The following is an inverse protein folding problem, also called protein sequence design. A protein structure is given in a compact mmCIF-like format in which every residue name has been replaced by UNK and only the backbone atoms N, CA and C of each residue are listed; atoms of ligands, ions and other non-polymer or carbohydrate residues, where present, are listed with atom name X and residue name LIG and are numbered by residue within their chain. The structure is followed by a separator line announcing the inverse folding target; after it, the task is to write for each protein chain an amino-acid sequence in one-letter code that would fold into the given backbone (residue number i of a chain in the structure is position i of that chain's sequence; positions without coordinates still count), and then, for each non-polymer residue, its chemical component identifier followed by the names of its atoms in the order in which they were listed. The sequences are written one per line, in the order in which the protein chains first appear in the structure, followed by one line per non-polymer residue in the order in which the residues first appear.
data_IF_478212402442
#
_entry.id   IF_478212402442
#
_cell.length_a   1.000
_cell.length_b   1.000
_cell.length_c   1.000
_cell.angle_alpha   90.00
_cell.angle_beta   90.00
_cell.angle_gamma   90.00
#
_symmetry.space_group_name_H-M   'P 1'
#
loop_
_entity.id
_entity.type
_entity.pdbx_description
1 polymer ?
#
# COMPACT_ATOMS: atom_id res chain seq x y z
N UNK A 1 -9.33 63.24 61.48
CA UNK A 1 -9.56 63.66 60.04
C UNK A 1 -8.94 63.17 59.11
N UNK A 2 -7.89 62.84 59.38
CA UNK A 2 -6.72 62.05 58.06
C UNK A 2 -7.24 60.96 57.59
N UNK A 3 -7.44 59.99 58.90
CA UNK A 3 -7.93 58.24 58.58
C UNK A 3 -9.21 58.37 58.02
N UNK A 4 -9.99 59.47 58.35
CA UNK A 4 -11.78 59.49 57.42
C UNK A 4 -11.17 59.68 56.00
N UNK A 5 -10.39 60.75 55.57
CA UNK A 5 -10.52 60.87 54.29
C UNK A 5 -9.04 59.70 53.51
N UNK A 6 -8.62 58.96 54.06
CA UNK A 6 -7.74 57.20 53.70
C UNK A 6 -9.01 56.93 53.60
N UNK A 7 -9.59 56.33 54.41
CA UNK A 7 -10.97 55.06 54.25
C UNK A 7 -11.43 55.54 52.93
N UNK A 8 -11.82 56.38 53.26
CA UNK A 8 -13.04 57.54 51.58
C UNK A 8 -12.14 57.16 50.38
N UNK A 9 -11.09 57.32 50.56
CA UNK A 9 -9.82 57.09 49.08
C UNK A 9 -9.74 55.41 48.92
N UNK A 10 -9.57 54.27 50.12
CA UNK A 10 -9.60 53.55 49.81
C UNK A 10 -10.65 52.94 49.26
N UNK A 11 -11.93 53.08 49.23
CA UNK A 11 -12.71 52.89 49.06
C UNK A 11 -13.26 53.01 47.40
N UNK A 12 -13.12 54.18 47.11
CA UNK A 12 -13.50 54.98 46.03
C UNK A 12 -12.29 54.17 45.00
N UNK A 13 -11.09 54.04 45.14
CA UNK A 13 -9.90 53.15 44.71
C UNK A 13 -10.36 51.67 44.55
N UNK A 14 -11.31 51.07 45.25
CA UNK A 14 -11.30 49.41 45.46
C UNK A 14 -13.26 49.57 44.55
N UNK A 15 -13.86 50.56 44.32
CA UNK A 15 -15.14 50.77 43.07
C UNK A 15 -14.31 51.36 41.84
N UNK A 16 -13.61 51.42 41.53
CA UNK A 16 -12.83 51.90 40.95
C UNK A 16 -12.31 50.79 40.00
N UNK A 17 -11.35 50.05 40.79
CA UNK A 17 -10.60 48.68 40.53
C UNK A 17 -11.64 47.49 40.12
N UNK A 18 -12.96 47.64 40.90
CA UNK A 18 -14.17 47.07 40.42
C UNK A 18 -15.25 47.22 38.91
N UNK A 19 -15.16 48.14 38.97
CA UNK A 19 -16.11 48.72 37.87
C UNK A 19 -14.56 48.57 36.55
N UNK A 20 -13.77 48.48 37.15
CA UNK A 20 -12.68 48.72 35.73
C UNK A 20 -12.62 46.80 35.50
N UNK A 21 -12.54 46.25 36.87
CA UNK A 21 -12.97 44.45 36.01
C UNK A 21 -13.78 44.32 35.31
N UNK A 22 -14.75 44.70 36.05
CA UNK A 22 -16.65 44.36 35.35
C UNK A 22 -16.21 45.39 34.12
N UNK A 23 -16.27 46.21 33.68
CA UNK A 23 -16.06 46.60 32.10
C UNK A 23 -14.71 45.72 31.38
N UNK A 24 -13.83 45.54 31.49
CA UNK A 24 -13.01 43.90 30.90
C UNK A 24 -13.80 43.46 30.99
N UNK A 25 -14.30 42.61 31.50
CA UNK A 25 -15.11 41.22 31.77
C UNK A 25 -16.13 41.49 30.50
N UNK A 26 -16.76 42.98 30.13
CA UNK A 26 -17.84 42.72 29.71
C UNK A 26 -17.77 42.96 28.06
N UNK A 27 -16.22 43.04 27.77
CA UNK A 27 -15.49 43.45 26.58
C UNK A 27 -14.44 42.38 26.04
N UNK A 28 -14.65 41.15 26.89
CA UNK A 28 -13.80 40.03 26.78
C UNK A 28 -14.57 39.19 25.32
N UNK A 29 -15.75 39.00 25.63
CA UNK A 29 -16.40 37.96 24.69
C UNK A 29 -16.46 39.05 23.64
N UNK A 30 -16.36 39.83 23.00
CA UNK A 30 -15.97 40.48 22.25
C UNK A 30 -15.03 40.91 21.06
N UNK A 31 -14.07 40.87 22.32
CA UNK A 31 -12.62 40.43 21.65
C UNK A 31 -12.83 39.07 21.26
N UNK A 32 -13.01 38.36 21.88
CA UNK A 32 -12.62 36.83 21.67
C UNK A 32 -13.26 36.85 20.42
N UNK A 33 -14.76 37.33 20.03
CA UNK A 33 -15.25 37.14 18.82
C UNK A 33 -15.00 37.41 17.59
N UNK A 34 -14.30 39.18 17.78
CA UNK A 34 -13.61 39.62 17.10
C UNK A 34 -12.20 38.62 16.41
N UNK A 35 -12.04 37.96 17.14
CA UNK A 35 -10.96 37.25 16.97
C UNK A 35 -11.15 35.77 16.60
N UNK A 36 -11.98 35.06 16.31
CA UNK A 36 -12.52 34.32 15.84
C UNK A 36 -13.42 34.41 14.41
N UNK A 37 -14.27 35.38 14.44
CA UNK A 37 -14.86 35.98 12.87
C UNK A 37 -13.33 35.85 11.93
N UNK A 38 -12.67 36.91 12.48
CA UNK A 38 -11.11 37.31 11.76
C UNK A 38 -10.17 36.03 11.21
N UNK A 39 -10.01 35.09 12.44
CA UNK A 39 -9.25 33.97 12.07
C UNK A 39 -10.14 32.80 10.83
N UNK A 40 -11.59 32.87 11.25
CA UNK A 40 -12.61 32.00 10.95
C UNK A 40 -12.47 32.92 9.14
N UNK A 41 -12.84 34.05 9.01
CA UNK A 41 -12.49 34.63 7.55
C UNK A 41 -11.23 34.35 6.64
N UNK A 42 -10.22 34.40 7.64
CA UNK A 42 -9.20 34.23 6.79
C UNK A 42 -9.28 32.80 6.79
N UNK A 43 -9.75 31.72 6.48
CA UNK A 43 -9.98 30.58 5.87
C UNK A 43 -10.20 30.52 4.73
N UNK A 44 -10.29 31.40 3.88
CA UNK A 44 -10.64 31.57 2.44
C UNK A 44 -11.58 30.95 2.07
N UNK A 45 -12.99 30.70 2.96
CA UNK A 45 -14.48 30.41 2.61
C UNK A 45 -15.53 31.70 1.58
N UNK A 46 -15.55 31.29 0.82
CA UNK A 46 -16.51 32.84 0.21
C UNK A 46 -18.19 32.26 0.00
N UNK A 47 -18.43 33.30 1.24
CA UNK A 47 -19.94 33.35 1.93
C UNK A 47 -20.15 32.27 2.51
N UNK A 48 -18.81 32.50 3.47
CA UNK A 48 -19.04 31.95 4.78
C UNK A 48 -20.27 32.69 5.58
N UNK A 49 -21.31 32.76 6.52
CA UNK A 49 -22.49 32.96 7.11
C UNK A 49 -22.24 32.98 8.84
N UNK A 50 -21.60 33.58 9.47
CA UNK A 50 -21.43 33.40 11.11
C UNK A 50 -22.79 33.85 11.20
N UNK A 51 -23.10 32.95 12.62
CA UNK A 51 -24.50 33.28 13.06
C UNK A 51 -24.14 34.54 14.69
N UNK A 52 -24.60 34.75 15.08
CA UNK A 52 -24.48 35.41 16.58
C UNK A 52 -24.29 34.36 17.68
N UNK A 53 -22.82 34.31 18.27
CA UNK A 53 -22.73 33.31 18.87
C UNK A 53 -23.11 33.54 20.20
N UNK A 54 -23.84 32.43 20.99
CA UNK A 54 -24.00 32.19 22.16
C UNK A 54 -22.83 32.57 23.36
N UNK A 55 -22.74 33.79 24.12
CA UNK A 55 -21.58 34.53 24.56
C UNK A 55 -21.33 34.07 25.94
N UNK A 56 -20.71 33.55 26.71
CA UNK A 56 -20.09 33.18 28.30
C UNK A 56 -19.01 33.69 28.40
N UNK A 57 -18.77 34.09 29.81
CA UNK A 57 -17.12 35.03 30.44
C UNK A 57 -16.25 34.54 29.71
N UNK A 58 -16.51 33.25 29.62
CA UNK A 58 -15.03 32.71 29.01
C UNK A 58 -15.18 31.18 28.15
N UNK A 59 -16.42 31.78 27.02
CA UNK A 59 -16.44 30.82 25.92
C UNK A 59 -17.63 31.62 25.11
N UNK A 60 -17.25 30.93 23.84
CA UNK A 60 -17.90 31.75 22.64
C UNK A 60 -18.55 30.48 22.04
N UNK A 61 -19.64 29.86 21.24
CA UNK A 61 -20.84 29.10 20.71
C UNK A 61 -21.54 29.55 19.67
N UNK A 62 -20.77 28.84 18.86
CA UNK A 62 -21.50 29.45 17.30
C UNK A 62 -22.46 27.96 16.68
N UNK A 63 -23.39 28.16 16.74
CA UNK A 63 -23.87 26.85 16.03
C UNK A 63 -24.57 27.33 14.79
N UNK A 64 -24.69 25.87 13.81
CA UNK A 64 -25.21 26.22 12.07
C UNK A 64 -24.22 27.07 11.42
N UNK A 65 -22.90 27.20 11.56
CA UNK A 65 -22.05 27.95 10.34
C UNK A 65 -22.33 27.52 8.68
N UNK A 66 -22.63 28.14 8.04
CA UNK A 66 -22.55 27.74 6.74
C UNK A 66 -21.16 28.20 6.14
N UNK A 67 -20.19 27.43 5.59
CA UNK A 67 -19.44 27.33 4.75
C UNK A 67 -18.93 28.22 3.26
N UNK A 68 -20.60 27.98 2.81
CA UNK A 68 -20.60 28.21 1.43
C UNK A 68 -22.20 29.04 1.39
N UNK A 69 -22.57 29.79 0.42
CA UNK A 69 -23.67 30.19 -0.08
C UNK A 69 -24.94 29.13 -0.24
N UNK A 70 -24.45 28.18 -0.89
CA UNK A 70 -25.75 26.73 -1.03
C UNK A 70 -25.63 25.72 0.31
N UNK A 71 -24.84 25.89 1.34
CA UNK A 71 -25.31 25.07 2.91
C UNK A 71 -24.80 23.64 2.03
N UNK A 72 -23.32 23.58 1.01
CA UNK A 72 -22.91 22.30 1.21
C UNK A 72 -22.04 21.52 1.88
N UNK A 73 -21.59 22.83 2.33
CA UNK A 73 -20.43 22.94 3.64
C UNK A 73 -20.60 23.35 4.76
N UNK A 74 -20.62 22.50 5.74
CA UNK A 74 -21.28 23.09 7.21
C UNK A 74 -20.38 22.84 8.27
N UNK A 75 -20.56 23.64 9.43
CA UNK A 75 -20.05 23.25 11.13
C UNK A 75 -21.87 23.51 11.64
N UNK A 76 -22.23 22.47 12.64
CA UNK A 76 -23.10 22.23 12.85
C UNK A 76 -22.64 22.83 14.47
N UNK A 77 -21.38 23.04 14.98
CA UNK A 77 -21.27 23.78 16.20
C UNK A 77 -19.44 24.21 16.11
N UNK A 78 -19.46 25.48 16.52
CA UNK A 78 -17.84 25.85 16.95
C UNK A 78 -17.92 26.45 18.48
N UNK A 79 -17.63 25.35 18.94
CA UNK A 79 -17.12 26.07 21.14
C UNK A 79 -15.59 26.66 20.95
N UNK A 80 -15.80 27.88 21.47
CA UNK A 80 -14.29 28.61 21.55
C UNK A 80 -14.52 28.71 22.90
N UNK A 81 -13.08 28.24 24.00
CA UNK A 81 -13.04 28.28 25.33
C UNK A 81 -11.73 29.49 25.60
N UNK A 82 -11.55 29.60 26.52
CA UNK A 82 -10.62 31.17 26.56
C UNK A 82 -10.51 31.39 27.55
N UNK A 83 -9.07 31.43 28.30
CA UNK A 83 -8.99 32.32 29.75
C UNK A 83 -8.84 33.73 29.62
N UNK A 84 -9.46 34.12 30.31
CA UNK A 84 -9.71 35.85 30.46
C UNK A 84 -8.77 36.65 30.96
N UNK A 85 -7.66 35.77 31.67
CA UNK A 85 -6.10 36.97 31.48
C UNK A 85 -5.16 36.74 30.35
N UNK A 86 -5.20 35.49 29.68
CA UNK A 86 -4.48 35.13 28.32
C UNK A 86 -4.93 36.06 27.62
N UNK A 87 -6.42 36.32 27.38
CA UNK A 87 -7.33 36.66 25.77
C UNK A 87 -6.86 38.46 25.72
N UNK A 88 -7.09 38.76 27.21
CA UNK A 88 -6.32 40.50 27.82
C UNK A 88 -5.15 40.72 27.32
N UNK A 89 -4.11 39.69 27.67
CA UNK A 89 -2.79 39.96 27.64
C UNK A 89 -2.12 39.50 26.18
N UNK A 90 -2.45 38.86 25.61
CA UNK A 90 -2.09 37.98 24.64
C UNK A 90 -3.22 37.98 23.42
N UNK A 91 -4.15 37.96 23.60
CA UNK A 91 -5.26 37.57 22.40
C UNK A 91 -5.64 35.79 22.33
N UNK A 92 -5.05 35.32 23.30
CA UNK A 92 -5.09 34.35 23.18
C UNK A 92 -6.24 32.90 23.28
N UNK A 93 -6.55 32.36 22.20
CA UNK A 93 -7.63 30.59 22.48
C UNK A 93 -7.39 29.87 22.68
N UNK A 94 -7.62 29.77 24.01
CA UNK A 94 -7.16 27.97 24.99
C UNK A 94 -7.51 26.89 23.77
N UNK A 95 -9.08 26.84 23.31
CA UNK A 95 -9.41 25.50 22.69
C UNK A 95 -10.15 25.90 21.93
N UNK A 96 -10.25 25.55 20.69
CA UNK A 96 -11.41 25.34 19.94
C UNK A 96 -12.13 23.67 19.81
N UNK A 97 -12.92 23.61 19.94
CA UNK A 97 -13.94 22.16 19.44
C UNK A 97 -14.99 22.29 18.02
N UNK A 98 -14.81 22.13 17.11
CA UNK A 98 -15.54 21.85 16.11
C UNK A 98 -16.38 20.63 15.55
N UNK A 99 -17.68 20.63 16.07
CA UNK A 99 -18.49 19.57 15.96
C UNK A 99 -19.41 19.42 14.49
N UNK A 100 -19.44 18.46 14.03
CA UNK A 100 -19.83 18.10 12.70
C UNK A 100 -19.71 18.88 11.63
N UNK A 101 -18.41 18.86 11.25
CA UNK A 101 -17.87 19.79 10.03
C UNK A 101 -18.21 18.73 8.53
N UNK A 102 -19.01 19.63 8.20
CA UNK A 102 -18.92 18.54 6.62
C UNK A 102 -18.44 19.31 5.23
N UNK A 103 -17.85 18.92 4.91
CA UNK A 103 -16.77 19.71 3.34
C UNK A 103 -17.22 18.48 2.22
N UNK A 104 -17.97 19.04 1.14
CA UNK A 104 -18.22 18.41 0.21
C UNK A 104 -17.31 19.27 -1.25
N UNK A 105 -16.90 18.15 -2.00
CA UNK A 105 -16.08 18.83 -3.29
C UNK A 105 -15.67 17.90 -3.92
N UNK A 106 -14.88 18.29 -4.77
CA UNK A 106 -14.29 17.46 -6.14
C UNK A 106 -13.18 17.13 -6.18
N UNK A 107 -12.80 15.93 -6.91
CA UNK A 107 -11.22 15.31 -7.11
C UNK A 107 -11.03 15.31 -8.22
N UNK A 108 -10.17 16.06 -9.37
CA UNK A 108 -10.27 16.55 -10.70
C UNK A 108 -9.29 15.37 -10.95
N UNK A 109 -9.26 14.85 -12.28
CA UNK A 109 -8.19 14.06 -13.44
C UNK A 109 -6.85 14.52 -13.18
N UNK A 110 -6.34 15.78 -12.48
CA UNK A 110 -4.73 15.88 -12.29
C UNK A 110 -4.96 16.16 -10.46
N UNK A 111 -5.52 15.22 -9.80
CA UNK A 111 -5.55 15.35 -8.27
C UNK A 111 -5.68 16.60 -7.71
N UNK A 112 -6.10 17.67 -8.46
CA UNK A 112 -6.92 18.51 -7.41
C UNK A 112 -8.13 18.64 -7.22
N UNK A 113 -8.21 19.15 -5.66
CA UNK A 113 -9.30 18.86 -4.85
C UNK A 113 -9.84 20.41 -4.86
N UNK A 114 -11.21 20.13 -5.12
CA UNK A 114 -11.85 21.50 -4.95
C UNK A 114 -12.97 21.31 -4.00
N UNK A 115 -12.96 22.27 -2.99
CA UNK A 115 -14.01 21.90 -1.96
C UNK A 115 -15.07 23.63 -2.06
N UNK A 116 -16.29 22.78 -2.05
CA UNK A 116 -17.61 23.79 -2.01
C UNK A 116 -17.32 25.04 -1.16
N UNK A 117 -17.40 26.13 -1.65
CA UNK A 117 -17.20 27.60 -0.95
C UNK A 117 -15.74 28.12 -0.58
N UNK A 118 -14.48 27.19 -0.71
CA UNK A 118 -13.12 27.29 -0.48
C UNK A 118 -12.74 28.21 -1.97
N UNK A 119 -12.25 28.82 -1.45
CA UNK A 119 -11.61 29.63 -3.06
C UNK A 119 -10.09 30.28 -2.97
N UNK A 120 -9.15 29.69 -2.16
CA UNK A 120 -7.75 29.73 -2.00
C UNK A 120 -6.63 28.30 -2.75
N UNK A 121 -6.48 28.87 -3.84
CA UNK A 121 -5.26 28.24 -4.24
C UNK A 121 -3.79 28.34 -3.64
N UNK A 122 -3.61 29.26 -2.94
CA UNK A 122 -2.56 29.54 -2.33
C UNK A 122 -2.33 29.43 -1.06
N UNK A 123 -3.36 29.05 -0.21
CA UNK A 123 -3.23 29.04 1.19
C UNK A 123 -2.80 27.73 1.73
N UNK A 124 -1.49 28.27 1.77
CA UNK A 124 -0.27 27.60 2.53
C UNK A 124 -1.00 27.35 4.20
N UNK A 125 -1.30 26.16 4.41
CA UNK A 125 -1.18 26.31 5.85
C UNK A 125 -0.66 26.83 6.79
N UNK A 126 -1.05 28.20 6.88
CA UNK A 126 -0.81 28.80 8.22
C UNK A 126 -0.51 28.49 9.82
N UNK A 127 1.25 28.78 9.98
CA UNK A 127 1.30 27.77 11.50
C UNK A 127 0.45 28.24 12.62
N UNK A 128 0.24 29.73 11.93
CA UNK A 128 -1.13 30.32 13.57
C UNK A 128 -1.83 29.42 13.93
N UNK A 129 -2.16 28.31 13.77
CA UNK A 129 -3.01 27.26 14.31
C UNK A 129 -2.46 26.87 15.70
N UNK A 130 -1.15 27.00 15.36
CA UNK A 130 -0.09 26.71 16.58
C UNK A 130 -0.19 27.46 17.55
N UNK A 131 -0.70 29.21 17.03
CA UNK A 131 -1.02 30.00 18.53
C UNK A 131 -2.26 29.57 19.55
N UNK A 132 -2.58 28.43 19.09
CA UNK A 132 -4.37 27.72 19.79
C UNK A 132 -3.90 26.96 20.52
N UNK A 133 -4.29 26.72 21.89
CA UNK A 133 -3.82 25.83 22.92
C UNK A 133 -4.22 24.21 22.11
N UNK A 134 -5.41 24.41 22.41
CA UNK A 134 -5.96 23.16 21.53
C UNK A 134 -6.77 23.25 20.49
N UNK A 135 -7.13 22.25 19.47
CA UNK A 135 -7.99 21.95 18.35
C UNK A 135 -8.77 21.05 18.56
N UNK A 136 -9.94 20.33 18.78
CA UNK A 136 -10.55 19.64 18.64
C UNK A 136 -11.95 19.20 17.60
N UNK A 137 -11.52 18.23 16.87
CA UNK A 137 -12.34 18.31 15.92
C UNK A 137 -13.33 16.92 16.60
N UNK A 138 -14.84 16.79 16.61
CA UNK A 138 -16.16 15.82 16.67
C UNK A 138 -16.44 15.43 15.35
N UNK A 139 -16.92 14.33 14.98
CA UNK A 139 -17.85 13.71 13.47
C UNK A 139 -17.70 15.24 12.48
N UNK A 140 -15.97 14.84 11.98
CA UNK A 140 -15.91 15.81 10.81
C UNK A 140 -16.00 15.09 9.62
N UNK A 141 -16.40 15.24 8.80
CA UNK A 141 -16.75 14.66 7.33
C UNK A 141 -15.96 15.92 6.39
N UNK A 142 -15.29 14.83 5.30
CA UNK A 142 -14.85 15.39 3.99
C UNK A 142 -15.26 14.30 2.90
N UNK A 143 -16.13 14.77 2.28
CA UNK A 143 -16.93 14.20 0.92
C UNK A 143 -16.60 14.59 -0.82
N UNK A 144 -15.82 13.94 -1.08
CA UNK A 144 -14.89 14.03 -2.75
C UNK A 144 -15.86 13.16 -4.01
N UNK A 145 -15.99 14.25 -4.50
CA UNK A 145 -16.42 13.26 -6.07
C UNK A 145 -15.66 13.47 -6.63
N UNK A 146 -15.05 12.15 -7.57
CA UNK A 146 -14.11 11.98 -8.42
C UNK A 146 -14.12 11.07 -9.73
N UNK A 147 -14.63 11.54 -11.01
CA UNK A 147 -14.69 10.82 -11.69
C UNK A 147 -13.46 9.07 -12.45
N UNK A 148 -12.86 9.68 -11.85
CA UNK A 148 -11.69 8.30 -11.55
C UNK A 148 -11.98 7.25 -10.62
N UNK A 149 -11.89 7.79 -9.42
CA UNK A 149 -12.23 7.13 -8.28
C UNK A 149 -13.39 6.96 -7.58
N UNK A 150 -14.43 7.53 -7.78
CA UNK A 150 -15.92 7.38 -7.40
C UNK A 150 -15.96 8.28 -6.25
N UNK A 151 -16.80 7.96 -5.56
CA UNK A 151 -16.92 8.58 -4.34
C UNK A 151 -15.75 8.43 -2.93
N UNK A 152 -15.48 9.63 -2.38
CA UNK A 152 -14.30 9.66 -1.36
C UNK A 152 -15.30 10.06 -0.42
N UNK A 153 -14.74 9.43 0.86
CA UNK A 153 -15.54 10.19 1.88
C UNK A 153 -14.54 9.86 3.33
N UNK A 154 -14.16 10.86 4.05
CA UNK A 154 -13.34 10.67 5.13
C UNK A 154 -14.14 10.94 6.19
N UNK A 155 -13.71 10.57 7.26
CA UNK A 155 -14.65 10.90 8.58
C UNK A 155 -13.59 10.63 9.30
N UNK A 156 -13.58 11.80 10.20
CA UNK A 156 -12.14 11.65 11.13
C UNK A 156 -13.25 12.62 12.64
N UNK A 157 -12.33 12.38 13.51
CA UNK A 157 -12.30 12.87 15.06
C UNK A 157 -11.17 12.75 15.66
N UNK A 158 -10.70 13.96 16.55
CA UNK A 158 -9.49 13.97 17.16
C UNK A 158 -9.31 15.14 17.18
N UNK A 159 -8.05 15.59 17.83
CA UNK A 159 -7.50 17.14 17.94
C UNK A 159 -6.17 17.36 17.94
N UNK A 160 -5.55 18.66 17.60
CA UNK A 160 -4.45 18.90 18.01
C UNK A 160 -3.94 20.06 19.06
N UNK A 161 -2.81 19.53 19.80
CA UNK A 161 -2.91 19.87 21.62
C UNK A 161 -1.27 20.65 21.31
N UNK A 162 -1.25 21.89 21.36
CA UNK A 162 0.19 22.50 21.67
C UNK A 162 1.06 22.00 23.30
N UNK A 163 2.04 21.58 22.90
CA UNK A 163 2.47 21.00 24.38
C UNK A 163 3.50 21.95 24.46
N UNK A 164 4.77 22.42 23.49
CA UNK A 164 5.52 23.92 24.07
C UNK A 164 5.37 24.81 23.10
N UNK A 165 6.02 26.11 23.16
CA UNK A 165 5.71 27.14 22.19
C UNK A 165 6.31 26.81 20.91
N UNK A 166 6.95 25.85 20.27
CA UNK A 166 6.87 25.22 18.79
C UNK A 166 6.72 23.37 18.88
N UNK A 167 5.79 22.96 19.74
CA UNK A 167 5.21 21.55 19.28
C UNK A 167 3.96 21.38 19.95
N UNK A 168 3.33 20.98 19.12
CA UNK A 168 1.81 19.94 19.00
C UNK A 168 1.83 18.50 18.82
N UNK A 169 1.73 18.03 19.83
CA UNK A 169 0.37 16.82 19.69
C UNK A 169 -0.85 16.42 18.72
N UNK A 170 -0.63 15.49 18.19
CA UNK A 170 -2.22 15.19 17.53
C UNK A 170 -2.36 13.73 17.44
N UNK A 171 -3.77 13.55 17.60
CA UNK A 171 -4.28 12.11 17.26
C UNK A 171 -5.78 12.51 16.85
N UNK A 172 -5.82 11.50 15.57
CA UNK A 172 -7.03 11.56 14.67
C UNK A 172 -7.46 10.28 14.71
N UNK A 173 -9.13 9.62 15.09
CA UNK A 173 -9.67 8.52 14.57
C UNK A 173 -9.84 8.76 13.13
N UNK A 174 -9.84 8.15 12.30
CA UNK A 174 -10.09 8.29 10.68
C UNK A 174 -10.52 7.12 10.11
N UNK A 175 -11.75 7.25 9.18
CA UNK A 175 -12.29 6.35 8.87
C UNK A 175 -12.42 6.63 7.29
N UNK A 176 -11.69 6.21 6.10
CA UNK A 176 -11.47 6.45 4.74
C UNK A 176 -12.55 5.41 4.27
N UNK A 177 -13.06 5.74 3.00
CA UNK A 177 -14.27 4.98 2.37
C UNK A 177 -14.21 5.44 0.74
N UNK A 178 -13.77 4.79 -0.05
CA UNK A 178 -14.03 4.95 -1.35
C UNK A 178 -14.73 3.33 -1.80
N UNK A 179 -14.96 3.48 -3.16
CA UNK A 179 -15.58 2.62 -4.04
C UNK A 179 -14.93 0.62 -3.84
N UNK A 180 -13.27 0.77 -3.68
CA UNK A 180 -12.68 -0.59 -4.03
C UNK A 180 -11.70 -0.28 -2.78
N UNK A 181 -11.64 0.72 -1.74
CA UNK A 181 -10.68 0.99 -0.57
C UNK A 181 -11.51 1.21 0.44
N UNK A 182 -11.68 0.69 1.99
CA UNK A 182 -12.02 1.55 3.09
C UNK A 182 -10.85 1.04 4.09
N UNK A 183 -11.08 2.12 5.08
CA UNK A 183 -9.61 1.72 6.05
C UNK A 183 -10.60 2.19 7.81
N UNK A 184 -9.97 2.06 8.52
CA UNK A 184 -10.85 2.64 9.81
C UNK A 184 -8.90 2.34 10.51
N UNK A 185 -8.16 3.61 10.98
CA UNK A 185 -7.13 4.31 11.58
C UNK A 185 -6.40 5.29 12.51
N UNK A 186 -5.99 4.74 13.32
CA UNK A 186 -5.66 5.84 14.79
C UNK A 186 -4.32 6.71 13.97
N UNK A 187 -4.36 7.73 13.77
CA UNK A 187 -2.94 8.65 13.75
C UNK A 187 -2.60 9.22 14.97
N UNK A 188 -1.93 9.08 15.23
CA UNK A 188 -0.85 9.65 16.74
C UNK A 188 0.68 10.50 16.14
N UNK A 189 0.74 11.90 16.64
CA UNK A 189 1.99 12.10 16.50
C UNK A 189 2.27 13.60 17.05
N UNK A 190 3.71 13.86 16.75
CA UNK A 190 4.17 15.31 17.20
C UNK A 190 4.34 16.17 16.03
N UNK A 191 4.02 17.29 16.15
CA UNK A 191 4.89 18.47 14.96
C UNK A 191 5.71 19.27 15.86
N UNK A 192 6.52 19.25 15.37
CA UNK A 192 7.59 20.20 16.13
C UNK A 192 7.98 21.68 14.92
N UNK A 193 8.59 22.77 15.82
CA UNK A 193 9.02 24.24 15.19
C UNK A 193 10.10 24.05 14.33
N UNK A 194 11.11 23.12 14.39
CA UNK A 194 12.05 23.35 13.22
C UNK A 194 11.17 22.39 11.90
N UNK A 195 9.60 21.98 11.58
CA UNK A 195 9.16 21.18 10.64
C UNK A 195 9.54 20.14 10.23
N UNK A 196 9.49 19.44 11.35
CA UNK A 196 9.20 18.12 11.47
C UNK A 196 8.53 17.31 11.99
N UNK A 197 7.63 16.60 11.48
CA UNK A 197 6.71 15.61 12.44
C UNK A 197 6.95 14.16 11.99
N UNK A 198 6.93 13.81 13.04
CA UNK A 198 6.47 11.99 13.16
C UNK A 198 4.87 11.52 13.00
N UNK A 199 4.45 10.89 12.38
CA UNK A 199 3.50 10.30 13.04
C UNK A 199 3.27 8.11 12.64
N UNK A 200 2.65 7.94 13.51
CA UNK A 200 2.35 6.50 13.64
C UNK A 200 0.49 6.56 13.55
N UNK A 201 0.47 5.49 12.36
CA UNK A 201 -1.11 5.20 12.37
C UNK A 201 -1.68 3.89 12.63
N UNK A 202 -1.90 3.51 13.37
CA UNK A 202 -2.44 2.62 13.75
C UNK A 202 -4.09 1.93 12.70
N UNK A 203 -3.65 0.95 11.87
CA UNK A 203 -4.95 0.67 11.04
C UNK A 203 -5.82 -0.48 11.67
N UNK A 204 -6.55 0.05 12.22
CA UNK A 204 -7.11 -0.95 12.92
C UNK A 204 -8.39 -2.11 11.82
N UNK A 205 -8.49 -1.38 10.64
CA UNK A 205 -9.30 -2.38 9.88
C UNK A 205 -9.27 -1.89 8.40
N UNK A 206 -8.49 -2.63 7.33
CA UNK A 206 -8.89 -2.27 6.24
C UNK A 206 -9.11 -3.32 5.43
N UNK A 207 -9.64 -2.76 4.17
CA UNK A 207 -10.29 -3.84 2.78
C UNK A 207 -9.86 -3.12 1.46
N UNK A 208 -9.28 -3.77 0.65
CA UNK A 208 -9.20 -3.47 -1.05
C UNK A 208 -9.72 -4.79 -1.38
N UNK A 209 -10.33 -3.93 -2.68
CA UNK A 209 -11.58 -4.76 -3.65
C UNK A 209 -10.54 -4.35 -4.87
N UNK A 210 -9.97 -4.20 -5.58
CA UNK A 210 -9.41 -4.61 -7.33
C UNK A 210 -9.74 -5.59 -7.75
N UNK A 211 -9.96 -5.52 -9.34
CA UNK A 211 -9.66 -7.15 -9.85
C UNK A 211 -8.59 -7.57 -9.90
N UNK A 212 -7.07 -7.30 -9.45
CA UNK A 212 -5.86 -7.99 -9.45
C UNK A 212 -5.79 -8.46 -7.95
N UNK A 213 -6.42 -7.22 -6.95
CA UNK A 213 -5.87 -7.23 -5.53
C UNK A 213 -6.86 -7.36 -4.29
N UNK A 214 -7.06 -7.95 -3.87
CA UNK A 214 -8.22 -7.91 -2.54
C UNK A 214 -7.33 -8.28 -1.63
N UNK A 215 -7.44 -7.66 -0.63
CA UNK A 215 -7.47 -7.83 0.75
C UNK A 215 -8.69 -7.84 1.88
N UNK A 216 -8.49 -8.44 2.52
CA UNK A 216 -9.38 -8.24 3.99
C UNK A 216 -8.83 -8.60 5.23
N UNK A 217 -9.70 -7.62 6.14
CA UNK A 217 -8.71 -7.46 7.60
C UNK A 217 -7.67 -6.97 7.67
N UNK A 218 -7.28 -6.52 6.50
CA UNK A 218 -6.10 -5.59 6.75
C UNK A 218 -5.73 -4.75 8.24
N UNK A 219 -4.65 -5.20 8.94
CA UNK A 219 -4.18 -4.40 10.17
C UNK A 219 -3.07 -4.13 10.28
N UNK A 220 -2.04 -3.01 10.75
CA UNK A 220 -1.06 -2.90 11.07
C UNK A 220 -0.34 -1.73 11.44
N UNK A 221 0.91 -1.66 11.27
CA UNK A 221 1.16 0.57 12.14
C UNK A 221 1.77 0.39 10.80
N UNK A 222 2.14 1.65 10.49
CA UNK A 222 2.65 2.57 9.68
C UNK A 222 3.04 3.67 10.26
N UNK A 223 4.55 3.96 10.76
CA UNK A 223 5.43 4.87 10.57
C UNK A 223 5.60 5.89 9.84
N UNK A 224 5.17 7.72 9.95
CA UNK A 224 5.92 8.60 8.75
C UNK A 224 7.09 9.56 9.90
N UNK A 225 7.64 9.71 8.80
CA UNK A 225 8.54 10.85 9.17
C UNK A 225 9.28 11.91 8.10
N UNK A 226 8.95 12.75 8.27
CA UNK A 226 8.99 14.37 7.49
C UNK A 226 10.26 14.68 8.62
N UNK A 227 10.99 15.25 7.31
CA UNK A 227 11.48 16.51 7.57
C UNK A 227 11.69 17.58 6.81
N UNK A 228 11.95 18.89 6.86
CA UNK A 228 11.97 19.80 6.00
C UNK A 228 13.19 19.55 4.85
N UNK A 229 13.31 19.41 3.48
CA UNK A 229 14.07 19.39 2.51
C UNK A 229 14.29 17.82 2.33
N UNK A 230 13.56 17.31 3.38
CA UNK A 230 13.83 15.11 2.91
C UNK A 230 12.30 14.86 2.26
N UNK A 231 12.32 13.29 1.44
CA UNK A 231 10.91 12.99 1.46
C UNK A 231 10.57 12.09 2.18
N UNK A 232 9.10 12.36 2.41
CA UNK A 232 8.28 12.24 3.90
C UNK A 232 8.82 10.41 3.95
N UNK A 233 8.86 9.76 4.88
CA UNK A 233 9.50 8.26 4.81
C UNK A 233 8.94 7.76 5.23
N UNK A 234 8.03 6.26 4.90
CA UNK A 234 7.59 5.37 5.38
C UNK A 234 8.25 4.06 5.96
N UNK A 235 7.69 3.62 6.99
CA UNK A 235 8.01 2.12 8.03
C UNK A 235 7.23 1.23 8.50
N UNK A 236 6.96 0.13 8.32
CA UNK A 236 5.63 -0.95 8.64
C UNK A 236 5.16 -1.97 8.32
N UNK A 237 4.55 -2.43 9.51
CA UNK A 237 4.01 -3.78 9.04
C UNK A 237 2.55 -4.05 8.81
N UNK A 238 1.86 -4.66 8.13
CA UNK A 238 0.53 -4.89 7.95
C UNK A 238 0.33 -6.25 7.63
N UNK A 239 -0.78 -7.00 8.56
CA UNK A 239 -1.15 -8.35 8.34
C UNK A 239 -2.25 -8.31 7.85
N UNK A 240 -2.65 -9.25 6.52
CA UNK A 240 -4.40 -9.27 6.15
C UNK A 240 -4.58 -10.79 6.27
N UNK A 241 -5.71 -11.40 6.83
CA UNK A 241 -6.14 -13.05 6.46
C UNK A 241 -6.46 -13.17 5.79
N UNK A 242 -6.65 -12.66 4.40
CA UNK A 242 -6.89 -12.73 3.37
C UNK A 242 -6.27 -11.59 2.21
N UNK A 243 -5.90 -12.29 1.19
CA UNK A 243 -5.10 -11.90 0.45
C UNK A 243 -5.51 -12.57 -0.91
N UNK A 244 -5.76 -11.56 -2.16
CA UNK A 244 -5.95 -12.74 -3.37
C UNK A 244 -4.97 -11.20 -4.40
N UNK A 245 -4.03 -12.32 -4.86
CA UNK A 245 -3.06 -11.29 -6.01
C UNK A 245 -3.15 -12.18 -7.63
N UNK A 246 -3.36 -11.60 -8.51
CA UNK A 246 -3.68 -11.99 -9.44
C UNK A 246 -5.08 -13.10 -9.68
N UNK A 247 -5.57 -13.27 -9.21
CA UNK A 247 -6.66 -14.29 -8.98
C UNK A 247 -6.58 -15.25 -7.92
N UNK A 248 -5.29 -15.92 -7.31
CA UNK A 248 -4.68 -16.41 -6.48
C UNK A 248 -4.91 -16.37 -5.32
N UNK A 249 -5.57 -16.92 -4.11
CA UNK A 249 -6.20 -16.57 -2.78
C UNK A 249 -4.98 -17.33 -2.11
N UNK A 250 -4.17 -15.84 -0.70
CA UNK A 250 -3.48 -15.83 -0.09
C UNK A 250 -3.70 -15.86 1.48
N UNK A 251 -3.66 -16.62 2.33
CA UNK A 251 -3.63 -16.19 4.00
C UNK A 251 -2.07 -16.02 4.87
N UNK A 252 -3.28 -15.40 5.70
CA UNK A 252 -1.83 -14.76 7.05
C UNK A 252 -0.57 -14.04 5.93
N UNK A 253 -1.15 -13.54 5.19
CA UNK A 253 -0.05 -12.68 4.79
C UNK A 253 0.08 -11.41 5.88
N UNK A 254 1.99 -11.22 6.00
CA UNK A 254 2.41 -10.24 6.02
C UNK A 254 3.39 -9.32 5.04
N UNK A 255 2.87 -8.03 5.30
CA UNK A 255 3.32 -6.57 4.30
C UNK A 255 4.09 -5.74 5.38
N UNK A 256 5.23 -6.22 4.80
CA UNK A 256 6.46 -4.44 4.84
C UNK A 256 6.43 -3.64 4.44
N UNK A 257 6.03 -2.77 5.03
CA UNK A 257 5.68 -0.94 4.19
C UNK A 257 7.26 -0.60 4.05
N UNK A 258 7.91 0.07 3.17
CA UNK A 258 9.19 0.82 3.51
C UNK A 258 9.61 2.22 2.31
N UNK A 259 10.41 2.80 2.54
CA UNK A 259 10.99 3.68 1.51
C UNK A 259 10.27 5.30 1.62
N UNK A 260 9.69 5.81 0.86
CA UNK A 260 9.07 7.20 0.98
C UNK A 260 7.76 7.37 0.20
N UNK A 261 7.12 8.55 0.17
CA UNK A 261 5.75 8.56 -0.29
C UNK A 261 5.90 8.98 -2.24
N UNK A 262 7.01 9.09 -2.52
CA UNK A 262 6.76 8.99 -3.84
C UNK A 262 7.60 7.32 -4.67
N UNK A 263 8.04 7.00 -3.92
CA UNK A 263 8.32 5.35 -4.05
C UNK A 263 8.20 4.60 -2.78
N UNK A 264 6.97 4.16 -2.19
CA UNK A 264 6.38 3.34 -1.17
C UNK A 264 6.67 1.97 -1.97
N UNK A 265 7.82 1.17 -1.30
CA UNK A 265 7.51 0.21 -1.50
C UNK A 265 7.15 -0.94 -0.70
N UNK A 266 6.99 -2.45 -0.97
CA UNK A 266 6.49 -2.99 -0.49
C UNK A 266 6.84 -4.90 -0.11
N UNK A 267 6.46 -5.45 0.95
CA UNK A 267 7.71 -6.78 1.23
C UNK A 267 6.04 -7.76 1.02
N UNK A 268 5.71 -8.59 0.84
CA UNK A 268 4.84 -9.51 0.84
C UNK A 268 4.87 -10.68 1.08
N UNK A 269 5.20 -11.00 2.23
CA UNK A 269 5.13 -12.60 2.49
C UNK A 269 4.00 -13.53 2.80
N UNK A 270 3.25 -14.84 2.17
CA UNK A 270 2.24 -15.13 2.25
C UNK A 270 1.75 -16.78 2.49
N UNK A 271 0.64 -17.53 2.56
CA UNK A 271 0.83 -18.84 2.49
C UNK A 271 -0.75 -19.34 1.59
N UNK A 272 -0.58 -20.39 1.24
CA UNK A 272 -1.59 -20.38 -0.58
C UNK A 272 -2.67 -21.09 0.72
N UNK A 273 -3.71 -20.21 0.30
CA UNK A 273 -5.05 -21.06 0.80
C UNK A 273 -5.15 -22.40 0.34
N UNK A 274 -5.23 -23.17 1.82
CA UNK A 274 -5.93 -24.18 2.00
C UNK A 274 -4.30 -25.24 1.50
N UNK A 275 -3.03 -24.62 1.49
CA UNK A 275 -1.78 -25.47 1.37
C UNK A 275 -0.94 -25.10 1.90
N UNK A 276 -0.40 -25.39 3.24
CA UNK A 276 0.44 -24.70 3.82
C UNK A 276 1.97 -24.93 3.41
N UNK A 277 2.02 -25.34 2.58
CA UNK A 277 4.18 -25.99 1.88
C UNK A 277 4.01 -25.55 0.84
N UNK A 278 3.36 -24.37 0.47
CA UNK A 278 3.40 -23.38 -0.59
C UNK A 278 3.13 -22.10 0.04
N UNK A 279 4.59 -20.73 -0.15
CA UNK A 279 4.35 -19.55 0.18
C UNK A 279 4.91 -18.54 -0.79
N UNK A 280 4.13 -17.63 -0.67
CA UNK A 280 4.66 -16.53 -1.54
C UNK A 280 5.31 -15.74 -1.23
N UNK A 281 6.37 -15.53 -2.10
CA UNK A 281 6.91 -13.97 -1.66
C UNK A 281 6.95 -13.04 -3.02
N UNK A 282 6.34 -12.03 -2.48
CA UNK A 282 6.39 -10.53 -3.06
C UNK A 282 7.78 -9.38 -2.98
N UNK A 283 7.90 -8.97 -4.24
CA UNK A 283 8.80 -8.07 -3.66
C UNK A 283 7.91 -6.53 -4.91
N UNK A 284 7.55 -5.19 -4.21
CA UNK A 284 6.81 -4.10 -4.69
C UNK A 284 7.99 -3.09 -5.11
N UNK A 285 8.42 -2.88 -5.63
CA UNK A 285 9.58 -1.63 -5.86
C UNK A 285 8.91 -0.12 -5.96
N UNK A 286 7.48 -0.08 -6.03
CA UNK A 286 6.98 0.88 -6.02
C UNK A 286 5.35 0.52 -6.54
N UNK A 287 4.65 0.43 -4.94
CA UNK A 287 3.44 0.43 -4.82
C UNK A 287 2.05 1.29 -5.32
N UNK A 288 2.94 2.28 -6.27
CA UNK A 288 2.08 3.40 -7.02
C UNK A 288 2.20 2.95 -8.67
N UNK A 289 3.14 2.54 -8.94
CA UNK A 289 3.31 1.69 -9.95
C UNK A 289 2.27 1.20 -10.67
N UNK A 290 0.85 1.87 -11.78
CA UNK A 290 -0.07 1.40 -12.13
C UNK A 290 0.20 0.34 -13.08
N UNK A 291 0.90 -0.16 -13.55
CA UNK A 291 1.60 -1.32 -13.68
C UNK A 291 2.04 -2.38 -12.88
N UNK A 292 0.80 -3.03 -12.02
CA UNK A 292 0.91 -3.97 -11.41
C UNK A 292 1.32 -5.32 -12.60
N UNK A 293 1.60 -4.95 -13.39
CA UNK A 293 1.83 -6.11 -14.66
C UNK A 293 3.48 -6.38 -14.93
N UNK A 294 4.25 -5.34 -14.02
CA UNK A 294 5.75 -5.92 -13.21
C UNK A 294 5.67 -6.40 -12.04
N UNK A 295 5.47 -7.29 -11.99
CA UNK A 295 5.45 -8.16 -10.37
C UNK A 295 6.60 -9.21 -10.69
N UNK A 296 7.41 -9.24 -9.48
CA UNK A 296 8.26 -9.67 -9.28
C UNK A 296 8.48 -10.17 -7.66
N UNK A 297 8.47 -12.03 -8.18
CA UNK A 297 7.73 -12.44 -6.70
C UNK A 297 8.86 -13.94 -6.23
N UNK A 298 8.77 -14.81 -5.57
CA UNK A 298 9.16 -15.88 -5.27
C UNK A 298 8.13 -16.83 -5.14
N UNK A 299 8.17 -17.92 -4.78
CA UNK A 299 7.21 -18.77 -4.44
C UNK A 299 8.06 -20.40 -3.66
N UNK A 300 8.08 -20.32 -2.53
CA UNK A 300 8.48 -21.43 -1.38
C UNK A 300 7.57 -22.72 -1.78
N UNK A 301 8.49 -23.32 -2.19
CA UNK A 301 7.91 -24.77 -3.07
C UNK A 301 7.94 -26.41 -2.34
N UNK A 302 7.11 -26.45 -0.89
CA UNK A 302 7.35 -27.32 -0.31
C UNK A 302 7.04 -29.25 -1.31
N UNK A 303 6.77 -29.00 -1.57
CA UNK A 303 6.26 -30.35 -2.58
C UNK A 303 5.35 -29.35 -4.40
N UNK A 304 7.07 -29.82 -5.28
CA UNK A 304 6.07 -29.60 -6.66
C UNK A 304 4.46 -30.03 -6.99
N UNK A 305 4.13 -31.45 -6.84
CA UNK A 305 2.73 -31.72 -6.35
C UNK A 305 1.75 -30.42 -5.97
N UNK A 306 1.87 -30.53 -4.89
CA UNK A 306 1.39 -29.16 -4.09
C UNK A 306 1.32 -27.74 -5.09
N UNK A 307 2.63 -27.46 -5.79
CA UNK A 307 2.19 -26.12 -6.59
C UNK A 307 1.78 -26.33 -7.57
N UNK A 308 1.43 -27.54 -8.18
CA UNK A 308 1.33 -27.76 -9.89
C UNK A 308 -0.90 -27.85 -9.95
N UNK A 309 -0.91 -28.70 -8.44
CA UNK A 309 -2.02 -28.76 -7.71
C UNK A 309 -2.95 -27.24 -7.72
N UNK A 310 -2.20 -26.36 -6.80
CA UNK A 310 -2.33 -24.80 -6.57
C UNK A 310 -2.50 -24.06 -7.87
N UNK A 311 -1.91 -24.34 -9.03
CA UNK A 311 -2.06 -23.60 -10.19
C UNK A 311 -3.34 -23.94 -10.81
N UNK A 312 -3.37 -25.61 -11.36
CA UNK A 312 -4.49 -26.03 -11.74
C UNK A 312 -5.89 -25.25 -11.18
N UNK A 313 -5.98 -25.91 -9.77
CA UNK A 313 -7.25 -25.74 -9.10
C UNK A 313 -7.97 -24.19 -9.47
N UNK A 314 -6.69 -22.67 -9.27
CA UNK A 314 -7.31 -21.77 -9.75
C UNK A 314 -6.85 -21.43 -11.11
N UNK A 315 -7.03 -22.08 -12.04
CA UNK A 315 -7.32 -22.17 -13.55
C UNK A 315 -6.03 -22.09 -13.85
N UNK A 316 -4.93 -21.56 -13.54
CA UNK A 316 -3.60 -21.14 -14.46
C UNK A 316 -2.80 -22.47 -15.18
N UNK A 317 -3.38 -24.06 -14.85
CA UNK A 317 -3.10 -25.18 -15.47
C UNK A 317 -4.65 -25.37 -15.90
N UNK A 318 -4.44 -26.55 -16.80
CA UNK A 318 -5.34 -27.42 -17.23
C UNK A 318 -4.97 -29.07 -16.53
N UNK A 319 -6.08 -29.78 -16.43
CA UNK A 319 -5.69 -30.90 -15.89
C UNK A 319 -4.59 -32.04 -16.84
N UNK A 320 -4.64 -31.75 -18.10
CA UNK A 320 -3.21 -32.36 -18.86
C UNK A 320 -2.10 -31.70 -18.21
N UNK A 321 -2.43 -30.72 -18.56
CA UNK A 321 -0.91 -29.80 -18.09
C UNK A 321 -0.15 -30.44 -16.90
N UNK A 322 -1.03 -30.09 -15.77
CA UNK A 322 -0.71 -31.04 -14.66
C UNK A 322 -0.27 -32.13 -14.32
N UNK A 323 -0.92 -33.06 -15.12
CA UNK A 323 0.09 -34.34 -15.27
C UNK A 323 1.01 -34.70 -15.44
N UNK A 324 1.15 -33.76 -16.44
CA UNK A 324 2.40 -33.67 -17.43
C UNK A 324 3.65 -33.41 -16.28
N UNK A 325 3.39 -32.17 -15.29
CA UNK A 325 4.15 -31.35 -15.03
C UNK A 325 4.50 -32.21 -13.43
N UNK A 326 3.11 -32.94 -13.04
CA UNK A 326 3.05 -33.14 -11.55
C UNK A 326 3.90 -34.64 -11.31
N UNK A 327 4.33 -35.21 -11.84
CA UNK A 327 5.40 -36.31 -11.87
C UNK A 327 6.57 -36.26 -11.83
N UNK A 328 7.33 -34.91 -12.14
CA UNK A 328 8.93 -34.77 -12.26
C UNK A 328 9.62 -34.39 -10.86
N UNK A 329 8.57 -34.22 -9.71
CA UNK A 329 9.61 -34.09 -8.33
C UNK A 329 10.38 -32.77 -8.28
N UNK A 330 10.54 -32.30 -9.53
CA UNK A 330 12.17 -31.52 -10.17
C UNK A 330 11.69 -30.30 -8.90
N UNK A 331 10.83 -29.76 -8.49
CA UNK A 331 10.70 -28.54 -7.45
C UNK A 331 10.56 -28.51 -6.33
N UNK A 332 10.36 -29.97 -5.58
CA UNK A 332 10.59 -30.21 -4.46
C UNK A 332 11.42 -29.35 -3.14
N UNK A 333 10.96 -28.22 -2.14
CA UNK A 333 11.73 -27.58 -1.41
C UNK A 333 11.99 -26.75 -2.71
N UNK A 334 12.44 -26.09 -3.39
CA UNK A 334 13.09 -25.21 -4.32
C UNK A 334 12.35 -23.89 -4.43
N UNK A 335 12.84 -22.96 -4.77
CA UNK A 335 12.33 -21.88 -5.02
C UNK A 335 11.76 -21.51 -6.35
N UNK A 336 10.79 -20.59 -6.53
CA UNK A 336 10.12 -20.20 -8.20
C UNK A 336 9.87 -18.83 -8.15
N UNK A 337 11.37 -18.54 -8.73
CA UNK A 337 10.74 -16.20 -8.97
C UNK A 337 10.19 -16.55 -10.25
N UNK A 338 9.24 -15.52 -10.26
CA UNK A 338 8.61 -14.95 -11.54
C UNK A 338 9.33 -13.87 -11.45
N UNK A 339 8.97 -12.95 -12.73
CA UNK A 339 9.21 -11.85 -13.30
C UNK A 339 7.68 -11.49 -14.30
N UNK A 340 6.74 -10.64 -15.02
CA UNK A 340 5.93 -10.84 -15.25
C UNK A 340 6.18 -9.44 -16.24
N UNK A 341 5.82 -9.40 -17.17
CA UNK A 341 6.25 -7.98 -18.22
C UNK A 341 5.15 -8.10 -19.18
N UNK A 342 3.92 -7.40 -19.15
CA UNK A 342 2.81 -7.31 -19.71
C UNK A 342 2.08 -8.41 -20.59
N UNK A 343 2.88 -9.29 -21.07
CA UNK A 343 2.15 -10.54 -21.67
C UNK A 343 3.32 -12.12 -21.62
N UNK A 344 4.60 -11.62 -20.85
CA UNK A 344 5.68 -12.52 -20.59
C UNK A 344 5.86 -13.05 -18.99
N UNK A 345 5.75 -14.21 -19.16
CA UNK A 345 6.32 -14.61 -17.57
C UNK A 345 7.69 -15.14 -17.49
N UNK A 346 8.72 -14.66 -16.85
CA UNK A 346 9.87 -15.72 -16.84
C UNK A 346 9.64 -16.10 -14.95
N UNK A 347 9.68 -17.62 -15.79
CA UNK A 347 9.69 -18.45 -14.38
C UNK A 347 11.13 -19.13 -14.10
N UNK A 348 11.86 -18.75 -13.42
CA UNK A 348 12.77 -20.10 -12.87
C UNK A 348 12.92 -20.65 -11.66
N UNK A 349 13.61 -21.55 -11.55
CA UNK A 349 13.35 -22.57 -10.45
C UNK A 349 14.82 -23.02 -10.47
N UNK A 350 15.06 -22.98 -8.77
CA UNK A 350 16.13 -23.60 -8.01
C UNK A 350 15.37 -24.33 -7.14
N UNK A 351 16.44 -25.56 -7.30
CA UNK A 351 16.24 -26.85 -6.19
C UNK A 351 17.23 -26.63 -5.23
N UNK A 352 16.55 -26.89 -3.83
CA UNK A 352 17.55 -26.87 -2.69
C UNK A 352 18.16 -27.92 -2.09
N UNK A 353 18.01 -29.43 -2.89
CA UNK A 353 18.19 -30.71 -2.45
C UNK A 353 19.62 -31.10 -3.39
N UNK A 354 20.22 -30.22 -4.29
CA UNK A 354 20.95 -30.99 -4.76
C UNK A 354 22.35 -29.81 -5.61
N UNK A 355 23.26 -30.59 -6.22
CA UNK A 355 24.32 -29.51 -6.95
C UNK A 355 24.04 -29.13 -8.20
N UNK A 356 22.73 -29.35 -8.58
CA UNK A 356 22.44 -29.02 -10.01
C UNK A 356 21.21 -28.11 -9.28
N UNK A 357 21.74 -26.49 -10.28
CA UNK A 357 20.86 -25.40 -10.71
C UNK A 357 20.20 -25.31 -11.50
N UNK A 358 18.81 -25.63 -11.91
CA UNK A 358 17.61 -25.88 -12.90
C UNK A 358 17.17 -24.29 -13.52
N UNK A 359 17.82 -23.51 -14.44
CA UNK A 359 17.05 -22.46 -14.66
C UNK A 359 16.31 -22.49 -15.61
N UNK A 360 14.75 -22.58 -15.22
CA UNK A 360 13.66 -22.47 -16.56
C UNK A 360 13.17 -21.40 -17.04
N UNK A 361 13.04 -21.08 -17.94
CA UNK A 361 12.31 -19.86 -18.33
C UNK A 361 11.04 -20.27 -19.38
N UNK A 362 9.63 -20.20 -18.48
CA UNK A 362 8.58 -20.17 -19.18
C UNK A 362 8.00 -19.19 -20.06
N UNK A 363 8.36 -18.95 -21.05
CA UNK A 363 8.29 -17.52 -21.78
C UNK A 363 6.93 -17.41 -22.78
N UNK A 364 5.66 -17.51 -22.21
CA UNK A 364 4.26 -17.07 -22.99
C UNK A 364 4.47 -16.03 -23.82
N UNK A 365 4.66 -15.99 -25.52
CA UNK A 365 4.06 -15.40 -26.25
C UNK A 365 3.31 -15.04 -27.02
N UNK A 366 2.32 -14.02 -27.08
CA UNK A 366 1.33 -13.88 -28.11
C UNK A 366 2.01 -14.09 -29.56
N UNK A 367 1.30 -15.09 -30.19
CA UNK A 367 2.22 -14.68 -31.58
C UNK A 367 1.27 -14.20 -32.62
N UNK A 368 1.52 -14.26 -33.49
CA UNK A 368 0.84 -13.11 -34.70
C UNK A 368 -0.60 -13.77 -35.53
N UNK A 369 -0.81 -14.70 -34.66
CA UNK A 369 -2.47 -15.30 -34.78
C UNK A 369 -2.99 -15.29 -33.33
N UNK A 370 -2.69 -14.85 -32.11
CA UNK A 370 -2.99 -14.96 -31.06
C UNK A 370 -2.63 -16.33 -30.68
N UNK A 371 -1.75 -17.42 -30.96
CA UNK A 371 -1.34 -18.45 -30.49
C UNK A 371 -0.49 -18.28 -29.25
N UNK A 372 -0.73 -18.96 -28.29
CA UNK A 372 0.91 -18.62 -27.18
C UNK A 372 1.84 -19.80 -27.29
N UNK A 373 3.01 -19.36 -27.54
CA UNK A 373 3.91 -20.23 -27.58
C UNK A 373 4.72 -19.94 -26.27
N UNK A 374 5.07 -21.34 -25.55
CA UNK A 374 5.89 -21.66 -24.55
C UNK A 374 7.29 -21.92 -24.81
N UNK A 375 8.37 -20.75 -24.63
CA UNK A 375 10.01 -21.03 -24.88
C UNK A 375 9.68 -21.90 -22.89
N UNK A 376 10.49 -23.47 -23.49
CA UNK A 376 10.91 -23.43 -22.21
C UNK A 376 12.56 -23.72 -22.61
N UNK A 377 14.07 -23.08 -21.10
CA UNK A 377 14.61 -23.43 -21.44
C UNK A 377 15.03 -23.64 -20.19
N UNK A 378 15.91 -24.98 -19.95
CA UNK A 378 16.24 -25.51 -18.24
C UNK A 378 17.79 -25.48 -19.08
N UNK A 379 18.60 -25.06 -17.72
CA UNK A 379 20.17 -25.11 -17.69
C UNK A 379 20.71 -25.76 -16.31
N UNK A 380 21.27 -26.78 -16.59
CA UNK A 380 22.16 -26.84 -15.14
C UNK A 380 23.69 -26.73 -15.68
N UNK A 381 23.84 -25.64 -14.83
CA UNK A 381 25.79 -25.01 -14.95
C UNK A 381 26.10 -26.04 -13.67
N UNK A 382 25.71 -27.41 -12.58
CA UNK A 382 26.41 -28.42 -12.17
C UNK A 382 26.86 -29.92 -12.88
N UNK A 383 28.22 -30.15 -12.29
CA UNK A 383 28.02 -31.31 -12.57
C UNK A 383 27.11 -32.56 -12.22
N UNK A 384 26.53 -33.50 -13.25
CA UNK A 384 25.96 -34.38 -13.00
C UNK A 384 26.11 -35.94 -13.69
N UNK A 385 25.21 -36.87 -13.71
CA UNK A 385 25.21 -38.18 -14.46
C UNK A 385 23.92 -38.82 -14.95
N UNK A 386 24.08 -38.61 -16.53
CA UNK A 386 22.88 -38.50 -17.58
C UNK A 386 23.19 -40.16 -17.68
N UNK A 387 22.23 -41.29 -17.23
CA UNK A 387 22.34 -42.41 -17.71
C UNK A 387 20.64 -43.04 -18.31
N UNK A 388 21.08 -43.04 -19.55
CA UNK A 388 19.56 -43.58 -20.21
C UNK A 388 19.38 -44.85 -20.89
N UNK A 389 18.57 -45.61 -20.04
CA UNK A 389 18.87 -47.27 -20.34
C UNK A 389 17.65 -47.42 -20.97
N UNK A 390 16.53 -46.22 -20.97
CA UNK A 390 15.42 -46.72 -22.15
C UNK A 390 15.35 -46.90 -23.23
N UNK A 391 15.27 -47.98 -23.75
CA UNK A 391 15.24 -47.69 -25.81
C UNK A 391 14.16 -46.57 -25.96
N UNK A 392 13.16 -46.74 -25.47
CA UNK A 392 12.09 -45.45 -25.74
C UNK A 392 12.78 -44.14 -26.17
N UNK A 393 13.66 -43.75 -24.84
CA UNK A 393 14.29 -42.48 -25.47
C UNK A 393 14.96 -42.35 -26.49
N UNK A 394 15.47 -43.12 -27.10
CA UNK A 394 16.68 -43.23 -28.18
C UNK A 394 15.15 -43.39 -29.32
N UNK A 395 14.45 -43.39 -29.60
CA UNK A 395 13.29 -43.85 -30.55
C UNK A 395 12.67 -42.25 -30.72
N UNK A 396 13.27 -41.18 -29.42
CA UNK A 396 12.73 -39.40 -29.84
C UNK A 396 13.55 -38.97 -30.32
N UNK A 397 14.72 -39.75 -30.78
CA UNK A 397 15.92 -38.64 -31.19
C UNK A 397 15.76 -38.36 -32.58
N UNK A 398 15.76 -37.10 -32.95
CA UNK A 398 15.10 -37.40 -34.52
C UNK A 398 16.91 -37.22 -35.18
N UNK A 399 16.65 -38.50 -36.25
CA UNK A 399 17.81 -38.86 -37.00
C UNK A 399 17.61 -40.08 -37.24
N UNK A 400 18.90 -40.43 -38.30
CA UNK A 400 18.75 -41.47 -38.78
C UNK A 400 19.12 -42.83 -37.73
N UNK A 401 19.05 -44.21 -37.76
CA UNK A 401 19.39 -45.50 -37.03
C UNK A 401 21.20 -45.24 -36.46
N UNK A 402 21.75 -44.24 -37.28
CA UNK A 402 23.21 -44.50 -37.00
C UNK A 402 23.65 -43.25 -35.81
N UNK A 403 22.94 -42.02 -36.30
CA UNK A 403 22.79 -41.42 -35.07
C UNK A 403 22.42 -41.75 -33.84
N UNK A 404 21.33 -42.48 -33.59
CA UNK A 404 20.60 -42.97 -32.53
C UNK A 404 21.55 -43.57 -31.86
N UNK A 405 22.27 -44.83 -33.24
CA UNK A 405 23.54 -45.65 -32.03
C UNK A 405 24.29 -45.25 -31.70
N UNK A 406 24.78 -43.98 -32.02
CA UNK A 406 26.29 -43.28 -31.82
C UNK A 406 25.84 -42.68 -30.61
N UNK A 407 24.79 -42.26 -30.43
CA UNK A 407 23.88 -41.43 -29.16
C UNK A 407 23.79 -42.45 -27.82
N UNK A 408 23.11 -43.64 -28.20
CA UNK A 408 23.04 -44.73 -27.17
C UNK A 408 24.40 -45.55 -26.50
N UNK A 409 25.46 -45.42 -27.45
CA UNK A 409 26.68 -45.70 -26.70
C UNK A 409 27.38 -44.22 -26.34
N UNK A 410 27.16 -43.83 -26.13
CA UNK A 410 27.57 -42.65 -25.73
C UNK A 410 27.03 -41.84 -24.58
N UNK A 411 25.84 -41.82 -24.48
CA UNK A 411 24.63 -41.40 -23.27
C UNK A 411 24.25 -42.24 -22.66
N UNK A 412 24.54 -43.75 -22.69
CA UNK A 412 24.47 -44.82 -22.15
C UNK A 412 24.60 -44.42 -20.55
N UNK A 413 25.94 -43.70 -20.37
CA UNK A 413 26.20 -43.27 -18.89
C UNK A 413 27.47 -42.22 -19.36
N UNK A 414 26.75 -40.80 -19.45
CA UNK A 414 27.30 -39.69 -19.55
C UNK A 414 27.58 -38.60 -18.28
N UNK A 415 28.77 -38.21 -17.66
CA UNK A 415 29.25 -37.45 -16.84
C UNK A 415 29.17 -36.23 -17.20
N UNK A 416 28.09 -35.47 -17.27
CA UNK A 416 28.09 -33.69 -17.68
C UNK A 416 28.59 -32.60 -16.79
N UNK A 417 29.29 -31.65 -17.29
CA UNK A 417 29.43 -30.61 -16.76
C UNK A 417 28.18 -29.32 -16.77
N UNK A 418 27.41 -29.56 -17.82
CA UNK A 418 26.55 -28.98 -17.95
C UNK A 418 25.47 -29.47 -19.20
N UNK A 419 24.17 -29.13 -18.55
CA UNK A 419 23.01 -29.51 -19.75
C UNK A 419 22.37 -28.31 -19.94
N UNK A 420 21.89 -28.46 -21.44
CA UNK A 420 20.96 -27.07 -21.25
C UNK A 420 19.56 -27.69 -22.66
N UNK A 421 18.29 -27.65 -22.36
CA UNK A 421 17.75 -28.23 -22.98
C UNK A 421 16.31 -26.95 -23.02
N UNK A 422 16.24 -26.94 -24.51
CA UNK A 422 15.40 -25.72 -25.04
C UNK A 422 14.26 -26.44 -26.21
N UNK A 423 13.05 -25.86 -25.75
CA UNK A 423 11.72 -25.98 -26.77
C UNK A 423 10.93 -24.47 -26.92
N UNK A 424 10.32 -25.13 -28.01
CA UNK A 424 9.22 -23.98 -28.47
C UNK A 424 8.10 -24.67 -28.30
N UNK A 425 7.52 -24.98 -27.58
CA UNK A 425 6.16 -25.40 -27.42
C UNK A 425 4.88 -24.95 -27.94
N UNK A 426 3.92 -25.16 -28.76
CA UNK A 426 2.43 -24.46 -28.81
C UNK A 426 2.02 -25.42 -27.71
N UNK A 427 1.55 -24.91 -26.93
CA UNK A 427 0.13 -25.40 -25.82
C UNK A 427 -0.60 -26.44 -26.05
N UNK A 428 -0.97 -26.24 -28.00
CA UNK A 428 -2.22 -26.54 -28.49
C UNK A 428 -1.54 -28.02 -29.14
N UNK A 429 -0.20 -28.50 -29.29
CA UNK A 429 0.55 -29.40 -29.38
C UNK A 429 1.20 -30.09 -28.64
N UNK A 430 1.20 -29.92 -27.81
CA UNK A 430 2.29 -30.65 -26.50
C UNK A 430 2.73 -31.90 -26.57
N UNK A 431 1.79 -32.86 -27.49
CA UNK A 431 2.06 -34.30 -27.94
C UNK A 431 3.33 -34.34 -28.76
N UNK A 432 3.70 -33.14 -29.72
CA UNK A 432 4.77 -32.81 -30.72
C UNK A 432 5.99 -32.24 -30.08
N UNK A 433 5.74 -31.64 -28.89
CA UNK A 433 6.96 -30.32 -28.72
C UNK A 433 8.77 -31.34 -29.34
N UNK A 434 9.33 -30.53 -29.59
CA UNK A 434 10.54 -30.62 -30.03
C UNK A 434 11.67 -29.75 -29.13
N UNK A 435 12.45 -30.68 -28.16
CA UNK A 435 13.59 -30.38 -27.34
C UNK A 435 14.90 -30.34 -28.09
N UNK A 436 15.39 -29.28 -27.99
CA UNK A 436 16.74 -29.43 -28.32
C UNK A 436 18.05 -29.61 -26.95
N UNK A 437 18.50 -30.21 -27.26
CA UNK A 437 19.80 -31.02 -25.54
C UNK A 437 20.87 -30.75 -25.80
N UNK A 438 21.60 -30.05 -25.77
CA UNK A 438 23.07 -29.49 -25.80
C UNK A 438 23.61 -30.43 -24.39
N UNK A 439 24.44 -30.81 -24.14
CA UNK A 439 25.23 -32.00 -23.14
C UNK A 439 26.52 -31.18 -23.07
N UNK A 440 27.60 -30.54 -22.52
CA UNK A 440 28.97 -30.40 -21.55
C UNK A 440 29.13 -31.49 -21.24
N UNK A 441 30.69 -32.27 -21.67
CA UNK A 441 31.08 -33.06 -20.79
C UNK A 441 32.84 -32.92 -20.51
N UNK A 442 33.28 -33.54 -20.13
CA UNK A 442 34.89 -34.07 -20.08
C UNK A 442 35.52 -33.78 -21.40
N UNK A 443 34.58 -34.73 -22.36
CA UNK A 443 35.07 -34.86 -23.86
C UNK A 443 34.80 -34.13 -25.20
N UNK A 444 33.99 -33.38 -24.85
CA UNK A 444 33.39 -31.92 -25.81
C UNK A 444 31.59 -31.96 -25.89
N UNK A 445 31.18 -31.38 -26.40
CA UNK A 445 29.86 -30.99 -26.86
C UNK A 445 28.35 -31.66 -27.44
N UNK A 446 28.05 -32.45 -26.61
CA UNK A 446 27.16 -33.21 -27.28
C UNK A 446 25.78 -32.30 -27.73
N UNK A 447 25.13 -32.35 -28.87
CA UNK A 447 23.59 -31.85 -29.34
C UNK A 447 23.03 -32.43 -30.13
N UNK A 448 21.61 -32.72 -29.69
CA UNK A 448 20.58 -32.93 -30.66
C UNK A 448 18.77 -33.33 -30.04
N UNK A 449 18.03 -33.19 -31.00
CA UNK A 449 16.99 -33.53 -30.99
C UNK A 449 16.10 -34.22 -30.73
N UNK A 450 15.32 -33.84 -29.75
CA UNK A 450 14.03 -34.88 -28.91
C UNK A 450 12.77 -34.40 -29.41
N UNK A 451 12.05 -35.20 -30.20
CA UNK A 451 10.53 -35.02 -30.76
C UNK A 451 9.44 -35.78 -29.86
N UNK A 452 8.70 -35.39 -29.32
CA UNK A 452 7.81 -36.49 -28.81
C UNK A 452 6.84 -35.54 -27.38
N UNK A 453 6.32 -36.33 -26.72
CA UNK A 453 5.29 -36.32 -25.99
C UNK A 453 6.58 -35.28 -25.00
N UNK A 454 5.82 -34.16 -24.47
CA UNK A 454 6.99 -33.50 -23.49
C UNK A 454 6.72 -34.01 -21.73
N UNK A 455 5.98 -34.73 -21.75
CA UNK A 455 5.76 -35.16 -20.56
C UNK A 455 7.65 -36.45 -20.06
N UNK A 456 7.03 -37.62 -21.23
CA UNK A 456 8.21 -38.19 -21.55
C UNK A 456 9.33 -38.03 -21.53
N UNK A 457 9.43 -36.55 -22.94
CA UNK A 457 10.88 -35.99 -22.65
C UNK A 457 11.90 -35.70 -21.06
N UNK A 458 10.78 -34.79 -20.71
CA UNK A 458 10.88 -34.25 -19.44
C UNK A 458 11.91 -35.69 -18.50
N UNK A 459 10.70 -36.40 -18.09
CA UNK A 459 10.83 -37.59 -17.50
C UNK A 459 12.04 -37.98 -17.75
N UNK A 460 12.39 -38.41 -19.34
CA UNK A 460 13.65 -39.00 -19.43
C UNK A 460 14.78 -37.96 -19.24
N UNK A 461 14.61 -36.84 -19.19
CA UNK A 461 15.92 -35.87 -18.58
C UNK A 461 16.30 -35.97 -17.53
N UNK A 462 15.21 -35.62 -16.48
CA UNK A 462 15.39 -35.87 -15.27
C UNK A 462 14.63 -36.98 -13.95
#
# INVERSE_FOLDING_TARGET
MIQRNMMVGWILLAVLAFLSVVGLMALLPYLAKRSVDKNLQSIGFQGLVLPTPQTNFSSLRYGQISLDPQGFSSIQSLDVRYNWISMLLFGQIERVKVSGLRLTGELDGQGHISIAGWSRADARVNPSFLSLGAIDFSDAQLSLLSSHYGGISVVFSGGTQKETASSAAFQFDVKYTQKNLRFESVFRGQINGAERWNADMEIGSARIDYPDLKATRASGQVAFLWEKNAPVKIDGEIRTGLLNVLGTPWQDAAITLQGNFEKPQAIVAAKAQGDDRLELGLALPDILDENLARLSGHFYVGSSSAFWTYLQTHGFLTKSEKNDLGDAGLLDGGNISFDRDRTLWDVRFENASGANKFHGLLKQKDGEAGQSVVEVFIRSDGSGHLAVNDPAFFEMIEGGSALRQTLRKRLADIAYTKLVVRSNVNPADISNARFIVELEHQGGAEKFTLSGDMAEIVRFLF
#
